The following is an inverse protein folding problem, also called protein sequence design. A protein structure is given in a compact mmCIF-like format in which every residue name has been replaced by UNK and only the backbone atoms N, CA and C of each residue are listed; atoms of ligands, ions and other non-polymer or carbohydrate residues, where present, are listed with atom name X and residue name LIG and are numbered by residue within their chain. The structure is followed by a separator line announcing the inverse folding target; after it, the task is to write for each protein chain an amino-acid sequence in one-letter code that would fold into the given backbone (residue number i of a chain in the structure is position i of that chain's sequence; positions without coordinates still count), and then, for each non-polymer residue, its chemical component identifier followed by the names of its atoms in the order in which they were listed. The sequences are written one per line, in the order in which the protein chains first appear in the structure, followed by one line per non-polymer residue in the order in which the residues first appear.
data_IF_425755679199
#
_entry.id   IF_425755679199
#
_cell.length_a   1.000
_cell.length_b   1.000
_cell.length_c   1.000
_cell.angle_alpha   90.00
_cell.angle_beta   90.00
_cell.angle_gamma   90.00
#
_symmetry.space_group_name_H-M   'P 1'
#
loop_
_entity.id
_entity.type
_entity.pdbx_description
1 polymer ?
#
# COMPACT_ATOMS: atom_id res chain seq x y z
N UNK A 1 -36.23 -40.40 -38.89
CA UNK A 1 -36.98 -39.50 -37.24
C UNK A 1 -35.81 -38.00 -37.30
N UNK A 2 -36.33 -37.01 -36.97
CA UNK A 2 -35.65 -35.54 -36.91
C UNK A 2 -34.90 -36.05 -35.36
N UNK A 3 -33.58 -34.89 -35.10
CA UNK A 3 -33.46 -34.40 -34.30
C UNK A 3 -31.92 -33.35 -34.41
N UNK A 4 -31.98 -32.25 -34.91
CA UNK A 4 -30.92 -30.98 -35.04
C UNK A 4 -30.94 -30.79 -33.54
N UNK A 5 -29.33 -30.99 -32.96
CA UNK A 5 -28.83 -30.68 -31.77
C UNK A 5 -27.63 -29.46 -32.03
N UNK A 6 -28.31 -28.50 -31.97
CA UNK A 6 -27.33 -27.14 -32.64
C UNK A 6 -26.19 -27.02 -31.47
N UNK A 7 -24.91 -27.46 -31.79
CA UNK A 7 -23.48 -27.28 -31.08
C UNK A 7 -23.90 -25.80 -30.77
N UNK A 8 -23.87 -25.20 -29.46
CA UNK A 8 -24.37 -23.67 -28.70
C UNK A 8 -22.60 -23.75 -28.32
N UNK A 9 -21.81 -22.97 -28.69
CA UNK A 9 -20.88 -22.59 -28.16
C UNK A 9 -20.84 -21.49 -26.97
N UNK A 10 -21.24 -21.78 -25.98
CA UNK A 10 -21.60 -20.89 -25.12
C UNK A 10 -19.85 -20.66 -24.61
N UNK A 11 -19.52 -19.10 -25.45
CA UNK A 11 -18.59 -18.53 -24.96
C UNK A 11 -18.38 -17.65 -23.41
N UNK A 12 -18.14 -18.75 -22.95
CA UNK A 12 -17.86 -18.14 -21.18
C UNK A 12 -17.63 -16.98 -20.96
N UNK A 13 -18.50 -16.10 -20.90
CA UNK A 13 -17.77 -14.70 -20.73
C UNK A 13 -17.50 -14.25 -19.49
N UNK A 14 -16.12 -14.81 -18.97
CA UNK A 14 -15.65 -14.88 -17.99
C UNK A 14 -15.61 -13.14 -17.44
N UNK A 15 -16.96 -12.60 -17.06
CA UNK A 15 -16.87 -11.21 -16.04
C UNK A 15 -15.81 -11.43 -15.40
N UNK A 16 -14.38 -11.24 -15.40
CA UNK A 16 -13.62 -10.97 -14.34
C UNK A 16 -13.96 -9.83 -13.30
N UNK A 17 -14.89 -10.27 -12.30
CA UNK A 17 -14.80 -9.70 -11.26
C UNK A 17 -14.09 -9.59 -9.99
N UNK A 18 -13.04 -8.51 -10.24
CA UNK A 18 -11.86 -8.55 -9.48
C UNK A 18 -12.18 -8.01 -8.13
N UNK A 19 -12.15 -9.00 -7.29
CA UNK A 19 -12.31 -8.53 -6.15
C UNK A 19 -10.74 -8.06 -5.60
N UNK A 20 -11.37 -6.87 -5.38
CA UNK A 20 -9.97 -5.71 -4.73
C UNK A 20 -9.62 -6.62 -3.34
N UNK A 21 -8.25 -6.34 -3.15
CA UNK A 21 -7.85 -7.10 -1.97
C UNK A 21 -7.15 -5.72 -1.40
N UNK A 22 -6.86 -6.11 0.26
CA UNK A 22 -6.26 -4.94 1.11
C UNK A 22 -5.48 -4.25 0.54
N UNK A 23 -4.32 -5.02 -0.29
CA UNK A 23 -3.20 -4.36 -1.30
C UNK A 23 -3.51 -3.78 -2.12
N UNK A 24 -4.54 -3.50 -2.83
CA UNK A 24 -5.31 -2.83 -3.43
C UNK A 24 -5.77 -1.70 -3.27
N UNK A 25 -6.12 -1.88 -1.98
CA UNK A 25 -6.70 -0.43 -1.65
C UNK A 25 -5.80 0.32 -1.07
N UNK A 26 -4.79 -0.23 -0.27
CA UNK A 26 -3.49 0.29 0.22
C UNK A 26 -2.28 1.42 -1.21
N UNK A 27 -2.54 0.51 -2.34
CA UNK A 27 -1.30 1.29 -3.06
C UNK A 27 -2.48 2.41 -4.15
N UNK A 28 -3.22 1.98 -3.73
CA UNK A 28 -4.83 3.21 -4.15
C UNK A 28 -4.46 4.28 -3.37
N UNK A 29 -4.68 4.09 -1.75
CA UNK A 29 -4.32 5.28 -1.15
C UNK A 29 -3.04 5.88 -0.91
N UNK A 30 -2.16 5.49 -1.25
CA UNK A 30 -0.85 5.78 -1.77
C UNK A 30 -0.82 6.30 -2.77
N UNK A 31 -1.43 6.10 -3.67
CA UNK A 31 -1.31 7.04 -4.72
C UNK A 31 -2.35 8.46 -4.57
N UNK A 32 -3.64 8.42 -4.23
CA UNK A 32 -4.23 9.63 -3.69
C UNK A 32 -4.15 10.73 -2.76
N UNK A 33 -3.39 9.88 -1.93
CA UNK A 33 -3.08 10.73 -0.90
C UNK A 33 -1.46 11.06 -0.88
N UNK A 34 -0.76 10.62 -1.45
CA UNK A 34 0.71 10.90 -1.78
C UNK A 34 1.21 12.02 -0.97
N UNK A 35 0.89 13.39 -1.78
CA UNK A 35 1.52 14.46 -0.88
C UNK A 35 0.64 14.95 0.06
N UNK A 36 -0.13 13.97 0.71
CA UNK A 36 -0.95 14.50 1.96
C UNK A 36 0.11 13.90 2.83
N UNK A 37 0.31 12.80 2.44
CA UNK A 37 1.41 11.65 3.25
C UNK A 37 3.24 12.27 3.48
N UNK A 38 3.45 12.75 1.75
CA UNK A 38 4.77 13.44 2.03
C UNK A 38 5.01 14.51 3.30
N UNK A 39 3.81 15.44 3.17
CA UNK A 39 3.68 16.37 3.76
C UNK A 39 4.07 15.69 5.22
N UNK A 40 3.17 14.76 5.70
CA UNK A 40 2.75 14.21 7.19
C UNK A 40 4.42 13.68 7.72
N UNK A 41 4.60 13.05 6.59
CA UNK A 41 6.31 12.19 6.69
C UNK A 41 7.15 13.55 7.31
N UNK A 42 7.42 14.31 6.56
CA UNK A 42 8.31 15.46 6.53
C UNK A 42 8.42 15.70 8.07
N UNK A 43 6.53 16.33 8.24
CA UNK A 43 6.47 16.79 9.74
C UNK A 43 7.19 15.02 10.80
N UNK A 44 6.93 14.07 10.50
CA UNK A 44 6.97 13.03 11.31
C UNK A 44 6.03 12.98 12.00
N UNK A 45 4.69 13.56 11.95
CA UNK A 45 3.39 12.47 11.80
C UNK A 45 2.08 13.56 11.73
N UNK A 46 0.75 12.72 11.59
CA UNK A 46 -0.91 13.18 10.71
C UNK A 46 -1.11 11.74 10.88
N UNK A 47 -2.62 12.51 10.42
CA UNK A 47 -3.23 11.12 9.81
C UNK A 47 -3.17 10.04 9.05
N UNK A 48 -2.99 10.71 7.77
CA UNK A 48 -2.89 10.17 6.76
C UNK A 48 -1.03 9.27 7.26
N UNK A 49 -0.68 9.71 7.98
CA UNK A 49 0.68 9.26 7.97
C UNK A 49 0.78 7.68 9.05
N UNK A 50 -0.21 8.05 10.33
CA UNK A 50 -1.13 6.99 10.69
C UNK A 50 -1.76 5.80 10.55
N UNK A 51 -2.41 6.26 9.32
CA UNK A 51 -3.31 4.97 8.18
C UNK A 51 -2.44 4.05 7.61
N UNK A 52 -1.03 5.08 7.00
CA UNK A 52 0.11 4.11 6.37
C UNK A 52 0.92 3.23 7.42
N UNK A 53 1.10 3.53 8.81
CA UNK A 53 1.47 2.79 9.51
C UNK A 53 0.28 1.63 10.00
N UNK A 54 -1.32 1.88 10.24
CA UNK A 54 -2.19 1.20 10.49
C UNK A 54 -2.26 -0.02 8.79
N UNK A 55 -1.88 0.01 7.97
CA UNK A 55 -1.43 -0.89 7.00
C UNK A 55 -0.50 -1.24 6.75
N UNK A 56 0.71 -1.13 7.82
CA UNK A 56 2.35 -2.10 8.21
C UNK A 56 1.51 -2.79 8.90
N UNK A 57 0.75 -2.62 9.79
CA UNK A 57 0.28 -3.20 10.81
C UNK A 57 0.98 -2.94 11.66
N UNK A 58 1.34 -1.93 12.34
CA UNK A 58 2.27 -1.46 12.99
C UNK A 58 0.90 -1.06 14.02
N UNK A 59 1.00 -1.29 15.33
CA UNK A 59 0.11 -0.83 16.72
C UNK A 59 0.23 0.61 16.66
N UNK A 60 -0.97 1.07 17.34
CA UNK A 60 -1.05 2.51 17.87
C UNK A 60 -0.40 3.59 18.44
N UNK A 61 0.37 2.15 19.36
CA UNK A 61 1.44 2.85 19.99
C UNK A 61 2.55 3.26 19.64
N UNK A 62 3.16 2.55 18.37
CA UNK A 62 4.35 2.59 17.77
C UNK A 62 3.93 4.21 16.54
N UNK A 63 3.64 5.12 16.78
CA UNK A 63 2.77 5.99 15.79
C UNK A 63 4.16 7.17 15.58
N UNK A 64 4.42 6.78 16.49
CA UNK A 64 5.76 8.22 17.01
C UNK A 64 6.90 7.30 16.42
N UNK A 65 6.79 6.23 16.68
CA UNK A 65 8.42 5.67 16.15
C UNK A 65 8.53 5.55 14.96
N UNK A 66 6.96 5.21 14.23
CA UNK A 66 7.09 4.74 12.77
C UNK A 66 7.16 6.60 12.15
N UNK A 67 6.43 7.42 12.76
CA UNK A 67 6.44 8.79 12.10
C UNK A 67 7.97 9.51 12.19
N UNK A 68 8.79 8.99 13.27
CA UNK A 68 9.92 9.15 13.40
C UNK A 68 11.01 8.31 12.19
N UNK A 69 10.57 7.56 11.81
CA UNK A 69 11.66 7.09 10.72
C UNK A 69 11.13 7.31 9.30
N UNK A 70 10.07 7.63 9.39
CA UNK A 70 9.34 7.94 8.25
C UNK A 70 10.22 9.29 7.55
N UNK A 71 10.15 10.23 8.72
CA UNK A 71 10.65 11.89 8.65
C UNK A 71 12.32 11.55 8.41
N UNK A 72 13.04 10.29 9.43
CA UNK A 72 14.47 10.49 8.97
C UNK A 72 15.15 10.06 7.51
N UNK A 73 13.68 9.16 7.10
CA UNK A 73 14.30 8.73 5.54
C UNK A 73 13.58 9.62 4.65
N UNK A 74 13.36 10.50 4.38
CA UNK A 74 12.18 11.75 3.79
C UNK A 74 12.23 11.66 2.33
N UNK A 75 14.14 12.16 2.50
CA UNK A 75 14.53 12.54 1.01
C UNK A 75 14.27 11.21 0.21
N UNK A 76 14.57 9.76 0.74
CA UNK A 76 14.84 8.45 -0.01
C UNK A 76 13.39 8.14 -0.63
N UNK A 77 12.15 8.01 0.42
CA UNK A 77 11.13 7.90 0.26
C UNK A 77 10.28 8.36 -0.71
N UNK A 78 10.75 10.04 -1.10
CA UNK A 78 9.74 10.81 -1.58
C UNK A 78 10.58 11.70 -2.95
N UNK A 79 12.04 10.73 -3.05
CA UNK A 79 12.46 11.00 -4.24
C UNK A 79 11.71 11.80 -5.68
N UNK A 80 12.14 13.01 -6.33
CA UNK A 80 11.32 13.28 -7.39
C UNK A 80 10.61 12.28 -8.80
N UNK A 81 11.63 11.53 -8.76
CA UNK A 81 11.61 10.30 -10.07
C UNK A 81 10.91 8.94 -10.46
N UNK A 82 9.83 8.57 -9.19
CA UNK A 82 9.24 7.46 -9.31
C UNK A 82 7.90 7.67 -10.46
N UNK A 83 8.07 6.54 -11.40
CA UNK A 83 6.94 6.89 -12.51
C UNK A 83 5.54 6.14 -11.53
N UNK A 84 6.57 5.14 -10.38
CA UNK A 84 5.35 4.51 -9.88
C UNK A 84 5.19 5.09 -8.06
N UNK A 85 5.05 5.75 -8.10
CA UNK A 85 5.38 6.54 -6.60
C UNK A 85 4.48 5.72 -5.80
N UNK A 86 3.20 4.94 -5.75
CA UNK A 86 2.67 4.63 -4.77
C UNK A 86 3.51 3.33 -4.06
N UNK A 87 4.00 2.41 -5.44
CA UNK A 87 4.52 0.80 -5.39
C UNK A 87 6.07 1.14 -4.93
N UNK A 88 6.56 2.60 -5.40
CA UNK A 88 8.18 2.76 -4.88
C UNK A 88 7.76 2.85 -3.06
N UNK A 89 6.98 3.99 -2.68
CA UNK A 89 6.66 4.48 -1.71
C UNK A 89 6.09 3.19 -0.19
N UNK A 90 5.17 1.90 -1.27
CA UNK A 90 5.31 1.07 -0.31
C UNK A 90 6.32 -0.12 -0.29
N UNK A 91 7.03 -0.19 -1.13
CA UNK A 91 8.11 -1.06 -1.08
C UNK A 91 9.40 -0.34 -0.11
N UNK A 92 9.57 1.24 -0.59
CA UNK A 92 10.74 1.50 1.09
C UNK A 92 9.67 1.60 2.37
N UNK A 93 8.86 2.02 2.44
CA UNK A 93 8.34 2.03 3.91
C UNK A 93 8.24 0.15 4.44
N UNK A 94 8.31 -0.75 3.76
CA UNK A 94 8.25 -2.20 4.14
C UNK A 94 9.71 -2.41 4.30
N UNK A 95 10.79 -1.77 3.46
CA UNK A 95 12.39 -1.74 3.89
C UNK A 95 12.51 -1.04 4.70
N UNK A 96 12.03 0.15 5.30
CA UNK A 96 12.62 1.32 6.83
C UNK A 96 12.29 0.69 7.60
N UNK A 97 10.61 -0.51 7.69
CA UNK A 97 10.38 -1.31 8.87
C UNK A 97 11.31 -2.15 9.10
N UNK A 98 11.84 -3.13 8.40
CA UNK A 98 12.70 -3.85 8.48
C UNK A 98 13.80 -3.83 8.98
N UNK A 99 14.44 -2.34 8.29
CA UNK A 99 15.54 -1.15 9.01
C UNK A 99 15.45 -1.22 10.37
N UNK A 100 14.44 -0.92 11.00
CA UNK A 100 14.06 -0.41 11.79
C UNK A 100 13.70 -1.62 13.53
N UNK A 101 14.55 -2.45 13.92
CA UNK A 101 14.30 -2.79 15.26
C UNK A 101 13.37 -3.19 16.20
N UNK A 102 12.99 -1.79 16.27
CA UNK A 102 11.65 -1.62 16.93
C UNK A 102 10.13 -1.83 15.99
N UNK A 103 10.00 -1.44 14.92
CA UNK A 103 8.81 -1.42 14.56
C UNK A 103 9.26 -2.74 13.65
N UNK A 104 10.47 -3.45 12.92
CA UNK A 104 10.42 -4.85 12.48
C UNK A 104 9.97 -6.00 13.10
N UNK A 105 10.11 -5.68 14.75
CA UNK A 105 9.35 -6.54 15.78
C UNK A 105 7.70 -6.23 16.29
N UNK A 106 7.18 -5.11 15.81
CA UNK A 106 6.18 -4.87 16.43
C UNK A 106 5.38 -4.26 14.82
N UNK A 107 5.65 -3.78 14.05
CA UNK A 107 4.80 -4.11 12.68
C UNK A 107 4.55 -5.32 12.11
N UNK A 108 3.36 -5.76 11.36
CA UNK A 108 3.16 -7.03 10.72
C UNK A 108 3.58 -6.71 9.12
N UNK A 109 4.91 -6.05 8.77
CA UNK A 109 4.74 -6.11 7.75
C UNK A 109 4.00 -6.69 6.36
N UNK A 110 3.91 -5.42 5.56
CA UNK A 110 2.90 -5.92 4.70
C UNK A 110 3.34 -6.87 3.50
#
# INVERSE_FOLDING_TARGET
GKSSGILQHTENITISTSTMTSCDFYTVFLEKEYDNIAEQAAQGHGMHLNVVADYAGCPASLTGEFGSAMRNNFEHLFSENSLHRSHWLQQEVTEMIEDTPELRQNCNSI
#
